data_IF_791127985699
#
_entry.id   IF_791127985699
#
_cell.length_a   1.000
_cell.length_b   1.000
_cell.length_c   1.000
_cell.angle_alpha   90.00
_cell.angle_beta   90.00
_cell.angle_gamma   90.00
#
_symmetry.space_group_name_H-M   'P 1'
#
loop_
_entity.id
_entity.type
_entity.pdbx_description
1 polymer ?
#
# COMPACT_ATOMS: atom_id res chain seq x y z
N UNK A 1 14.16 -3.19 -7.85
CA UNK A 1 12.88 -2.88 -6.43
C UNK A 1 13.03 -3.76 -5.67
N UNK A 2 13.35 -3.40 -4.16
CA UNK A 2 12.63 -4.41 -3.08
C UNK A 2 11.48 -5.13 -3.35
N UNK A 3 10.85 -6.23 -2.66
CA UNK A 3 10.00 -6.89 -2.40
C UNK A 3 8.64 -7.32 -3.72
N UNK A 4 9.01 -6.68 -4.91
CA UNK A 4 8.95 -6.99 -6.36
C UNK A 4 9.55 -7.83 -7.46
N UNK A 5 8.63 -8.55 -8.12
CA UNK A 5 7.55 -8.29 -8.24
C UNK A 5 6.80 -9.15 -7.56
N UNK A 6 5.25 -8.46 -7.82
CA UNK A 6 4.37 -9.56 -6.95
C UNK A 6 3.05 -9.86 -8.58
N UNK A 7 2.59 -11.13 -8.08
CA UNK A 7 2.28 -12.16 -9.00
C UNK A 7 1.01 -11.57 -9.26
N UNK A 8 0.19 -11.10 -8.07
CA UNK A 8 -1.31 -10.61 -8.11
C UNK A 8 -1.49 -9.13 -8.19
N UNK A 9 0.02 -8.29 -8.78
CA UNK A 9 0.09 -7.52 -9.73
C UNK A 9 0.12 -6.10 -8.66
N UNK A 10 0.31 -5.61 -7.29
CA UNK A 10 0.81 -5.19 -5.97
C UNK A 10 1.60 -4.13 -6.85
N UNK A 11 1.55 -2.37 -6.80
CA UNK A 11 2.83 -2.08 -6.48
C UNK A 11 3.12 -1.82 -5.18
N UNK A 12 3.76 -2.57 -4.46
CA UNK A 12 4.24 -2.40 -3.14
C UNK A 12 5.00 -1.36 -2.61
N UNK A 13 6.13 -0.93 -3.66
CA UNK A 13 6.70 0.33 -2.80
C UNK A 13 5.90 1.85 -3.05
N UNK A 14 4.89 1.82 -4.51
CA UNK A 14 3.84 2.79 -4.02
C UNK A 14 3.28 2.93 -2.98
N UNK A 15 2.46 1.50 -2.89
CA UNK A 15 1.74 1.73 -1.68
C UNK A 15 2.40 2.04 -0.31
N UNK A 16 3.38 1.50 0.00
CA UNK A 16 4.20 2.00 1.46
C UNK A 16 4.72 3.81 0.97
N UNK A 17 4.87 3.94 0.05
CA UNK A 17 5.37 5.63 -0.21
C UNK A 17 4.50 6.28 -0.06
N UNK A 18 2.63 5.87 -0.60
CA UNK A 18 1.82 6.84 0.27
C UNK A 18 1.50 6.69 1.66
N UNK A 19 1.43 5.53 1.97
CA UNK A 19 1.34 5.64 3.68
C UNK A 19 1.95 6.11 4.24
N UNK A 20 3.68 6.36 4.23
CA UNK A 20 4.55 6.58 4.70
C UNK A 20 4.43 8.35 4.76
N UNK A 21 3.68 8.88 3.29
CA UNK A 21 3.38 10.34 3.20
C UNK A 21 2.57 10.66 4.24
N UNK A 22 1.44 10.08 4.97
CA UNK A 22 0.46 9.97 5.68
C UNK A 22 1.17 10.66 6.82
N UNK A 23 1.81 9.96 7.38
CA UNK A 23 2.42 10.23 8.76
C UNK A 23 3.12 11.20 9.11
N UNK A 24 4.39 11.76 7.95
CA UNK A 24 4.99 13.17 8.19
C UNK A 24 4.77 14.18 8.77
N UNK A 25 3.21 14.85 8.62
CA UNK A 25 2.66 15.89 9.08
C UNK A 25 1.23 16.18 9.00
N UNK A 26 0.16 15.44 9.92
CA UNK A 26 -1.19 15.36 9.66
C UNK A 26 -2.00 16.88 9.15
N UNK A 27 -1.94 16.87 8.02
CA UNK A 27 -3.25 17.63 7.78
C UNK A 27 -4.21 17.47 6.82
N UNK A 28 -5.46 18.24 6.84
CA UNK A 28 -6.76 17.62 6.16
C UNK A 28 -6.57 17.29 4.65
N UNK A 29 -5.25 18.15 4.08
CA UNK A 29 -5.07 18.98 2.54
C UNK A 29 -4.10 17.31 2.83
N UNK A 30 -3.14 16.56 3.51
CA UNK A 30 -2.10 15.97 2.73
C UNK A 30 -2.81 14.83 3.19
N UNK A 31 -3.98 14.62 4.00
CA UNK A 31 -4.77 13.55 4.11
C UNK A 31 -5.27 12.93 2.89
N UNK A 32 -6.13 14.69 2.35
CA UNK A 32 -6.68 14.12 0.76
C UNK A 32 -5.74 13.98 -0.39
N UNK A 33 -4.64 14.61 -0.53
CA UNK A 33 -3.66 14.58 -1.26
C UNK A 33 -3.06 12.77 -1.41
N UNK A 34 -3.11 12.05 0.01
CA UNK A 34 -2.63 11.03 0.15
C UNK A 34 -3.40 9.79 -0.51
N UNK A 35 -4.83 9.87 0.03
CA UNK A 35 -6.36 9.27 -0.57
C UNK A 35 -6.15 9.43 -2.29
N UNK A 36 -6.28 10.63 -2.90
CA UNK A 36 -6.27 10.95 -3.98
C UNK A 36 -5.05 10.23 -4.86
N UNK A 37 -4.16 9.77 -4.38
CA UNK A 37 -2.88 9.00 -4.95
C UNK A 37 -2.91 7.76 -4.54
N UNK A 38 -3.48 7.26 -3.53
CA UNK A 38 -4.14 5.64 -3.59
C UNK A 38 -5.19 5.48 -4.76
N UNK A 39 -5.76 6.42 -5.26
CA UNK A 39 -6.78 5.69 -5.72
C UNK A 39 -6.53 6.22 -7.11
N UNK A 40 -5.59 6.83 -7.51
CA UNK A 40 -4.40 6.69 -8.59
C UNK A 40 -4.04 5.35 -9.14
N UNK A 41 -4.09 4.24 -8.16
CA UNK A 41 -3.64 3.00 -8.36
C UNK A 41 -4.98 2.15 -8.33
N UNK A 42 -4.73 0.82 -9.18
CA UNK A 42 -6.50 0.17 -9.62
C UNK A 42 -6.19 -0.98 -8.50
N UNK A 43 -7.37 -0.86 -8.01
CA UNK A 43 -8.01 -1.94 -7.73
C UNK A 43 -8.79 -2.76 -8.05
N UNK A 44 -8.60 -2.72 -9.43
CA UNK A 44 -9.83 -3.21 -10.49
C UNK A 44 -8.34 -4.50 -11.33
N UNK A 45 -9.18 -5.70 -11.04
CA UNK A 45 -7.81 -6.56 -11.91
C UNK A 45 -7.65 -6.65 -13.37
N UNK A 46 -9.09 -6.22 -14.13
CA UNK A 46 -9.42 -5.93 -15.57
C UNK A 46 -8.58 -4.60 -15.68
N UNK A 47 -7.91 -3.98 -14.79
CA UNK A 47 -7.09 -2.66 -14.96
C UNK A 47 -5.80 -2.93 -15.02
N UNK A 48 -4.95 -3.85 -14.11
CA UNK A 48 -3.97 -4.08 -13.70
C UNK A 48 -2.87 -4.38 -15.20
N UNK A 49 -1.80 -3.29 -14.73
CA UNK A 49 -0.96 -3.71 -15.84
C UNK A 49 0.61 -3.98 -15.17
N UNK A 50 0.96 -5.71 -15.60
CA UNK A 50 1.59 -6.56 -15.05
C UNK A 50 3.41 -6.26 -15.28
N UNK A 51 3.33 -5.71 -16.50
CA UNK A 51 4.36 -4.85 -16.81
C UNK A 51 5.06 -3.59 -15.70
N UNK A 52 4.02 -2.95 -15.44
CA UNK A 52 4.13 -1.96 -14.66
C UNK A 52 3.25 -1.67 -13.65
N UNK A 53 3.25 -2.24 -12.91
CA UNK A 53 2.54 -2.79 -11.61
C UNK A 53 1.99 -1.74 -11.12
N UNK A 54 0.28 -1.25 -11.29
CA UNK A 54 -0.62 -0.16 -10.31
C UNK A 54 -1.67 -0.74 -9.46
N UNK A 55 -1.38 -1.56 -9.29
CA UNK A 55 -2.37 -2.46 -8.26
C UNK A 55 -2.21 -1.86 -6.77
N UNK A 56 -3.34 -1.56 -6.59
CA UNK A 56 -3.43 -0.89 -4.85
C UNK A 56 -3.58 -1.95 -3.95
N UNK A 57 -3.15 -2.02 -2.65
CA UNK A 57 -3.10 -3.08 -1.12
C UNK A 57 -4.24 -3.77 -1.61
N UNK A 58 -5.57 -3.42 -1.63
CA UNK A 58 -6.42 -4.03 -1.73
C UNK A 58 -6.61 -4.99 -3.10
N UNK A 59 -5.57 -5.73 -3.52
CA UNK A 59 -5.02 -6.67 -4.56
C UNK A 59 -4.79 -7.29 -4.10
N UNK A 60 -4.06 -7.13 -2.95
CA UNK A 60 -3.12 -8.34 -2.00
C UNK A 60 -3.75 -9.24 -1.94
N UNK A 61 -3.64 -10.62 -2.21
CA UNK A 61 -3.65 -11.91 -1.86
C UNK A 61 -3.41 -12.83 -0.87
N UNK A 62 -2.54 -12.07 -0.01
CA UNK A 62 -1.74 -12.58 1.13
C UNK A 62 -0.68 -14.03 0.08
N UNK A 63 -0.53 -14.06 -0.50
CA UNK A 63 0.39 -15.12 -1.25
C UNK A 63 2.01 -15.19 -0.64
N UNK A 64 2.16 -14.28 0.08
CA UNK A 64 3.31 -14.26 0.65
C UNK A 64 4.62 -14.22 -0.23
N UNK A 65 4.87 -14.57 -1.17
CA UNK A 65 6.04 -14.12 -2.49
C UNK A 65 6.75 -13.15 -2.29
N UNK A 66 6.50 -11.96 -1.78
CA UNK A 66 7.08 -10.56 -1.38
C UNK A 66 7.75 -10.83 0.18
N UNK A 67 7.65 -11.78 0.60
CA UNK A 67 8.53 -11.99 2.08
C UNK A 67 10.38 -12.41 1.87
N UNK A 68 10.36 -13.31 0.70
CA UNK A 68 11.47 -13.91 0.28
C UNK A 68 12.75 -12.27 -0.48
N UNK A 69 11.45 -11.60 -1.04
CA UNK A 69 12.16 -10.40 -1.73
C UNK A 69 12.31 -9.55 -0.86
N UNK A 70 12.40 -9.52 0.40
CA UNK A 70 12.49 -8.35 1.14
C UNK A 70 13.45 -8.14 2.25
N UNK A 71 14.26 -7.21 1.94
CA UNK A 71 15.76 -6.49 2.31
C UNK A 71 15.40 -6.34 3.73
N UNK A 72 14.11 -6.09 4.58
CA UNK A 72 13.65 -5.36 5.66
C UNK A 72 13.07 -6.37 6.56
N UNK A 73 13.19 -7.75 5.84
CA UNK A 73 12.05 -9.24 6.51
C UNK A 73 10.64 -8.78 7.48
N UNK A 74 9.71 -7.75 6.57
CA UNK A 74 8.68 -7.04 7.71
C UNK A 74 7.84 -7.47 6.37
N UNK A 75 6.87 -8.01 7.35
CA UNK A 75 5.42 -9.09 7.18
C UNK A 75 4.63 -8.15 5.91
N UNK A 76 4.94 -8.02 4.59
CA UNK A 76 4.42 -7.05 3.70
C UNK A 76 2.98 -7.42 3.57
N UNK A 77 2.15 -8.49 3.67
CA UNK A 77 0.61 -8.69 3.31
C UNK A 77 0.41 -8.19 4.47
N UNK A 78 0.54 -8.18 5.63
CA UNK A 78 0.11 -7.21 6.91
C UNK A 78 0.26 -5.80 7.10
N UNK A 79 1.21 -5.08 6.37
CA UNK A 79 1.09 -3.94 5.97
C UNK A 79 0.38 -3.82 5.06
N UNK A 80 0.37 -4.11 3.81
CA UNK A 80 -0.90 -4.03 2.61
C UNK A 80 -2.20 -4.04 3.39
N UNK A 81 -2.13 -4.66 4.20
CA UNK A 81 -3.63 -4.42 5.08
C UNK A 81 -3.67 -3.34 6.03
N UNK A 82 -3.23 -3.19 6.00
CA UNK A 82 -3.14 -1.40 7.12
C UNK A 82 -2.99 -0.43 5.87
N UNK A 83 -2.53 -0.69 5.04
CA UNK A 83 -2.65 0.37 3.92
C UNK A 83 -3.86 0.65 2.98
N UNK A 84 -4.36 -0.37 3.16
CA UNK A 84 -5.60 -0.49 2.23
C UNK A 84 -6.62 0.06 3.21
N UNK A 85 -6.68 -0.37 4.51
CA UNK A 85 -7.38 0.19 5.95
C UNK A 85 -7.63 1.83 6.13
N UNK A 86 -6.62 2.10 5.95
CA UNK A 86 -6.08 3.83 6.40
C UNK A 86 -6.19 4.61 5.11
N UNK A 87 -5.66 3.93 3.63
CA UNK A 87 -5.73 4.70 2.39
C UNK A 87 -7.26 4.74 1.83
N UNK A 88 -7.74 2.93 1.69
CA UNK A 88 -8.54 2.33 1.12
C UNK A 88 -10.01 2.90 1.59
N UNK A 89 -10.01 2.05 3.00
CA UNK A 89 -11.37 2.33 3.70
C UNK A 89 -11.73 3.50 4.40
N UNK A 90 -10.51 4.36 4.77
CA UNK A 90 -10.36 5.64 5.69
C UNK A 90 -10.16 4.89 6.73
N UNK A 91 -9.85 4.04 7.51
CA UNK A 91 -9.49 4.02 8.98
C UNK A 91 -8.09 5.00 9.34
N UNK A 92 -8.70 5.09 11.34
CA UNK A 92 -7.35 6.55 11.09
C UNK A 92 -6.26 5.40 11.61
N UNK A 93 -5.18 6.32 11.12
CA UNK A 93 -3.71 5.55 11.04
C UNK A 93 -3.54 5.08 12.95
N UNK A 94 -4.11 5.63 13.68
CA UNK A 94 -3.68 5.62 15.27
C UNK A 94 -4.39 4.60 16.01
N UNK A 95 -4.91 3.55 14.75
CA UNK A 95 -6.11 2.41 14.93
C UNK A 95 -5.14 1.14 14.56
N UNK A 96 -3.92 1.57 14.03
CA UNK A 96 -2.74 0.50 13.38
C UNK A 96 -1.58 0.75 13.78
N UNK A 97 -0.94 2.12 13.98
CA UNK A 97 0.36 2.40 14.56
C UNK A 97 0.07 3.59 15.87
N UNK A 98 0.89 3.36 16.64
CA UNK A 98 0.92 3.68 17.72
C UNK A 98 2.13 5.08 17.63
N UNK A 99 1.02 6.26 16.95
CA UNK A 99 1.61 7.31 16.98
C UNK A 99 1.83 8.20 18.09
N UNK A 100 3.18 8.55 18.57
CA UNK A 100 3.90 9.24 19.28
C UNK A 100 3.38 10.36 19.36
#
# INVERSE_FOLDING_TARGET
NYCMPCPSGVNIPENFAILNNTVSKDTRLKRWLTKRKYRNLTGSKDKLDMENLNGNASICTRCNECLEKCPQSINIPDELEKVDAILGKGCKISDYYNTL
#
